data_IF_181441495126
#
_entry.id   IF_181441495126
#
_cell.length_a   1.000
_cell.length_b   1.000
_cell.length_c   1.000
_cell.angle_alpha   90.00
_cell.angle_beta   90.00
_cell.angle_gamma   90.00
#
_symmetry.space_group_name_H-M   'P 1'
#
loop_
_entity.id
_entity.type
_entity.pdbx_description
1 polymer ?
#
# COMPACT_ATOMS: atom_id res chain seq x y z
N UNK A 1 22.07 -12.96 -4.16
CA UNK A 1 21.01 -13.06 -3.35
C UNK A 1 20.51 -11.57 -2.50
N UNK A 2 19.51 -11.30 -3.00
CA UNK A 2 19.23 -9.65 -2.33
C UNK A 2 17.71 -10.22 -1.59
N UNK A 3 18.30 -9.54 -0.62
CA UNK A 3 17.14 -9.68 0.70
C UNK A 3 15.55 -8.82 0.48
N UNK A 4 15.20 -9.27 0.08
CA UNK A 4 13.80 -8.26 -0.43
C UNK A 4 13.29 -8.07 1.36
N UNK A 5 13.89 -7.24 1.46
CA UNK A 5 13.55 -6.24 2.81
C UNK A 5 12.01 -5.81 2.58
N UNK A 6 11.02 -6.66 2.50
CA UNK A 6 9.74 -6.44 2.59
C UNK A 6 9.57 -5.02 3.53
N UNK A 7 8.87 -4.09 3.35
CA UNK A 7 8.43 -3.26 3.92
C UNK A 7 7.15 -3.99 5.01
N UNK A 8 7.30 -3.36 6.30
CA UNK A 8 6.66 -3.92 7.27
C UNK A 8 5.84 -2.60 7.42
N UNK A 9 4.02 -3.42 7.67
CA UNK A 9 2.74 -2.75 8.10
C UNK A 9 2.30 -3.40 9.42
N UNK A 10 2.10 -2.95 9.94
CA UNK A 10 1.22 -3.91 11.30
C UNK A 10 -0.68 -3.88 10.73
N UNK A 11 -0.55 -5.29 11.16
CA UNK A 11 -1.62 -6.28 10.71
C UNK A 11 -2.97 -5.68 10.82
N UNK A 12 -3.30 -4.52 12.18
CA UNK A 12 -4.23 -3.89 12.73
C UNK A 12 -4.64 -2.65 11.65
N UNK A 13 -3.20 -1.90 11.52
CA UNK A 13 -3.19 -1.09 10.44
C UNK A 13 -3.73 -1.46 8.89
N UNK A 14 -3.37 -2.06 8.55
CA UNK A 14 -3.31 -2.47 7.19
C UNK A 14 -5.28 -2.80 7.17
N UNK A 15 -5.77 -3.89 8.69
CA UNK A 15 -7.18 -4.44 8.24
C UNK A 15 -8.23 -2.72 8.53
N UNK A 16 -7.54 -1.92 9.20
CA UNK A 16 -8.35 -0.41 9.16
C UNK A 16 -8.33 0.18 8.08
N UNK A 17 -7.27 0.22 8.06
CA UNK A 17 -7.26 0.74 5.89
C UNK A 17 -8.14 -0.03 4.75
N UNK A 18 -8.18 -0.97 4.90
CA UNK A 18 -9.29 -1.57 4.52
C UNK A 18 -10.93 -1.24 4.65
N UNK A 19 -10.87 -1.58 5.82
CA UNK A 19 -11.95 -1.04 6.55
C UNK A 19 -12.58 0.53 6.01
N UNK A 20 -11.79 1.41 5.58
CA UNK A 20 -12.13 2.58 5.32
C UNK A 20 -12.05 2.50 4.07
N UNK A 21 -11.50 1.86 3.22
CA UNK A 21 -11.72 1.64 1.53
C UNK A 21 -12.85 1.07 1.64
N UNK A 22 -13.13 -0.21 1.90
CA UNK A 22 -14.52 -0.43 1.85
C UNK A 22 -16.22 0.51 2.09
N UNK A 23 -15.37 1.34 3.14
CA UNK A 23 -16.81 2.57 3.11
C UNK A 23 -16.28 3.65 2.49
N UNK A 24 -15.41 3.50 1.39
CA UNK A 24 -15.50 4.35 0.47
C UNK A 24 -14.63 5.79 1.05
N UNK A 25 -14.01 6.34 1.73
CA UNK A 25 -13.32 6.99 2.78
C UNK A 25 -12.13 7.65 1.59
N UNK A 26 -11.73 6.94 0.58
CA UNK A 26 -10.85 7.40 -0.36
C UNK A 26 -11.68 7.47 -2.08
N UNK A 27 -12.64 8.54 -1.68
CA UNK A 27 -12.86 9.30 -3.19
C UNK A 27 -11.72 9.69 -4.11
N UNK A 28 -12.68 9.34 -4.98
CA UNK A 28 -11.85 9.49 -6.29
C UNK A 28 -10.08 8.85 -6.48
N UNK A 29 -9.40 7.90 -5.48
CA UNK A 29 -8.16 7.40 -5.52
C UNK A 29 -8.29 5.92 -5.90
N UNK A 30 -7.25 5.93 -6.80
CA UNK A 30 -6.90 4.34 -7.26
C UNK A 30 -6.63 4.05 -5.41
N UNK A 31 -7.15 2.28 -5.46
CA UNK A 31 -6.25 1.69 -4.14
C UNK A 31 -5.36 1.84 -4.08
N UNK A 32 -4.25 1.59 -4.87
CA UNK A 32 -2.95 2.26 -4.62
C UNK A 32 -2.24 3.08 -3.86
N UNK A 33 -3.08 4.25 -4.95
CA UNK A 33 -2.58 5.81 -4.51
C UNK A 33 -3.00 5.84 -2.93
N UNK A 34 -4.50 5.63 -2.82
CA UNK A 34 -4.73 5.46 -1.23
C UNK A 34 -4.35 5.25 -0.43
N UNK A 35 -3.90 3.56 -0.66
CA UNK A 35 -2.98 3.18 0.20
C UNK A 35 -1.22 4.26 0.28
N UNK A 36 -1.49 4.09 -0.89
CA UNK A 36 0.38 4.83 -0.47
C UNK A 36 0.64 6.12 0.38
N UNK A 37 -0.91 7.18 0.11
CA UNK A 37 -1.17 8.03 1.10
C UNK A 37 -1.32 8.03 2.29
N UNK A 38 -2.48 7.44 2.65
CA UNK A 38 -2.52 6.34 4.28
C UNK A 38 -1.51 6.37 4.83
N UNK A 39 -0.26 5.65 4.37
CA UNK A 39 0.62 5.39 5.09
C UNK A 39 1.53 5.95 4.93
N UNK A 40 1.91 7.17 4.45
CA UNK A 40 2.64 8.08 4.01
C UNK A 40 3.95 7.63 3.54
N UNK A 41 3.79 6.81 1.89
CA UNK A 41 5.18 6.16 1.77
C UNK A 41 5.80 7.17 0.84
N UNK A 42 5.26 8.25 0.42
CA UNK A 42 6.46 9.37 0.12
C UNK A 42 7.71 9.34 0.98
N UNK A 43 7.32 9.59 2.36
CA UNK A 43 8.21 9.40 3.56
C UNK A 43 9.95 8.58 3.38
N UNK A 44 9.24 7.30 2.45
CA UNK A 44 10.33 6.07 2.40
C UNK A 44 11.55 6.42 1.42
N UNK A 45 12.47 5.79 1.38
CA UNK A 45 13.57 6.22 0.59
C UNK A 45 13.41 5.73 -0.87
N UNK A 46 12.83 4.26 -0.91
CA UNK A 46 13.06 3.60 -2.13
C UNK A 46 11.52 3.97 -2.75
N UNK A 47 11.49 5.17 -3.83
CA UNK A 47 10.72 5.12 -4.34
C UNK A 47 9.78 5.31 -6.01
N UNK A 48 11.21 4.33 -6.21
CA UNK A 48 10.98 3.85 -7.34
C UNK A 48 10.36 2.60 -7.22
N UNK A 49 10.30 1.59 -6.06
CA UNK A 49 9.01 0.54 -6.02
C UNK A 49 7.59 1.05 -5.65
N UNK A 50 7.49 2.14 -5.05
CA UNK A 50 6.78 2.45 -4.14
C UNK A 50 5.73 3.29 -5.61
N UNK A 51 6.56 4.19 -7.00
CA UNK A 51 5.71 4.72 -7.72
C UNK A 51 4.40 3.60 -8.35
N UNK A 52 4.99 2.18 -8.49
CA UNK A 52 4.21 1.34 -8.73
C UNK A 52 2.94 1.14 -8.42
N UNK A 53 3.06 1.13 -7.06
CA UNK A 53 1.94 0.89 -6.10
C UNK A 53 1.04 2.18 -6.09
N UNK A 54 1.53 3.37 -6.34
CA UNK A 54 1.28 4.54 -6.28
C UNK A 54 0.10 4.83 -7.46
N UNK A 55 0.30 4.41 -8.91
CA UNK A 55 -0.14 4.27 -10.17
C UNK A 55 -1.52 2.65 -10.17
N UNK A 56 -1.15 1.74 -9.15
CA UNK A 56 -1.68 0.77 -9.47
C UNK A 56 -3.19 1.15 -9.07
N UNK A 57 -4.12 0.37 -9.11
CA UNK A 57 -5.53 0.33 -8.80
C UNK A 57 -6.69 -1.34 -8.42
N UNK A 58 -7.26 -1.32 -7.96
CA UNK A 58 -7.84 -2.69 -7.58
C UNK A 58 -7.11 -3.86 -7.33
N UNK A 59 -7.17 -4.83 -8.03
CA UNK A 59 -6.70 -6.29 -7.41
C UNK A 59 -4.76 -6.23 -8.60
N UNK A 60 -4.56 -4.95 -9.06
CA UNK A 60 -3.39 -4.87 -9.21
C UNK A 60 -2.95 -4.53 -8.03
N UNK A 61 -3.22 -3.16 -7.70
CA UNK A 61 -2.76 -2.78 -6.33
C UNK A 61 -2.55 -3.48 -5.09
N UNK A 62 -3.60 -4.34 -4.86
CA UNK A 62 -4.03 -5.18 -3.95
C UNK A 62 -2.78 -6.89 -3.78
N UNK A 63 -2.44 -6.83 -4.86
CA UNK A 63 -1.50 -7.85 -5.67
C UNK A 63 -0.03 -7.41 -4.56
N UNK A 64 0.14 -6.05 -5.28
CA UNK A 64 1.88 -5.13 -5.17
C UNK A 64 1.61 -5.08 -3.54
N UNK A 65 0.67 -4.69 -3.14
CA UNK A 65 0.62 -4.60 -1.50
C UNK A 65 0.84 -5.40 -0.50
N UNK A 66 0.30 -6.69 -1.22
CA UNK A 66 0.84 -7.80 -0.29
C UNK A 66 2.25 -8.69 -0.79
N UNK A 67 2.55 -8.24 -1.82
CA UNK A 67 4.06 -8.58 -2.51
C UNK A 67 5.02 -7.42 -1.68
N UNK A 68 5.14 -6.18 -1.58
CA UNK A 68 5.61 -5.32 -0.80
C UNK A 68 5.96 -5.09 0.58
N UNK A 69 4.84 -5.90 1.13
CA UNK A 69 4.41 -5.36 2.78
C UNK A 69 4.77 -6.33 3.59
N UNK A 70 5.22 -6.86 4.24
CA UNK A 70 4.93 -7.92 5.34
C UNK A 70 3.99 -7.35 6.47
N UNK A 71 2.80 -8.31 6.20
CA UNK A 71 2.13 -7.90 7.53
C UNK A 71 2.23 -9.02 8.76
N UNK A 72 2.66 -8.04 9.75
CA UNK A 72 3.20 -8.85 11.06
C UNK A 72 2.09 -8.65 12.16
#
# INVERSE_FOLDING_TARGET
MGTDSSLQIERAAYEEFICLWSQGSFEHQRLGQAFYNHFKLHKLTDQARLHGLYEADGEKASGLILRLFHLH
#
